data_IF_480820638116
#
_entry.id   IF_480820638116
#
_cell.length_a   1.000
_cell.length_b   1.000
_cell.length_c   1.000
_cell.angle_alpha   90.00
_cell.angle_beta   90.00
_cell.angle_gamma   90.00
#
_symmetry.space_group_name_H-M   'P 1'
#
loop_
_entity.id
_entity.type
_entity.pdbx_description
1 polymer ?
#
# COMPACT_ATOMS: atom_id res chain seq x y z
N UNK A 1 18.05 -11.44 -20.97
CA UNK A 1 16.35 -12.66 -20.64
C UNK A 1 16.03 -11.82 -18.84
N UNK A 2 14.82 -11.09 -19.07
CA UNK A 2 14.31 -10.47 -17.67
C UNK A 2 13.70 -12.22 -17.03
N UNK A 3 14.65 -12.25 -15.34
CA UNK A 3 13.96 -12.97 -14.85
C UNK A 3 12.56 -13.45 -14.92
N UNK A 4 11.96 -14.33 -15.15
CA UNK A 4 10.36 -14.60 -15.17
C UNK A 4 10.34 -14.57 -13.65
N UNK A 5 8.88 -14.20 -12.96
CA UNK A 5 8.51 -14.12 -11.50
C UNK A 5 8.40 -15.22 -10.99
N UNK A 6 8.98 -16.25 -10.35
CA UNK A 6 9.14 -17.22 -9.82
C UNK A 6 7.70 -17.12 -8.90
N UNK A 7 7.00 -18.33 -8.59
CA UNK A 7 5.78 -18.54 -7.90
C UNK A 7 6.20 -18.34 -6.62
N UNK A 8 5.77 -17.46 -5.63
CA UNK A 8 6.32 -17.56 -3.93
C UNK A 8 5.87 -18.58 -3.39
N UNK A 9 6.75 -19.19 -2.71
CA UNK A 9 6.24 -20.36 -1.56
C UNK A 9 5.12 -20.05 -0.57
N UNK A 10 5.66 -18.74 0.04
CA UNK A 10 4.77 -17.76 0.45
C UNK A 10 4.44 -16.35 0.84
N UNK A 11 2.13 -16.52 0.79
CA UNK A 11 1.89 -15.27 0.33
C UNK A 11 1.56 -14.73 1.20
N UNK A 12 1.81 -13.47 2.55
CA UNK A 12 0.58 -12.97 3.55
C UNK A 12 0.04 -11.94 3.06
N UNK A 13 -1.22 -12.27 2.93
CA UNK A 13 -2.26 -11.41 3.11
C UNK A 13 -2.34 -11.08 4.07
N UNK A 14 -2.87 -9.27 3.89
CA UNK A 14 -2.69 -8.36 5.20
C UNK A 14 -4.48 -7.81 5.08
N UNK A 15 -5.33 -7.01 5.74
CA UNK A 15 -6.33 -6.22 5.18
C UNK A 15 -5.95 -5.31 6.23
N UNK A 16 -5.70 -3.86 6.27
CA UNK A 16 -5.32 -2.75 6.82
C UNK A 16 -6.55 -1.73 6.67
N UNK A 17 -6.91 -1.26 7.84
CA UNK A 17 -7.90 -0.08 7.76
C UNK A 17 -7.81 0.72 8.70
N UNK A 18 -7.33 1.77 8.55
CA UNK A 18 -6.83 2.67 9.36
C UNK A 18 -5.56 2.90 10.37
N UNK A 19 -4.76 1.66 10.20
CA UNK A 19 -3.22 1.24 11.03
C UNK A 19 -1.81 2.52 10.71
N UNK A 20 -1.76 3.44 10.21
CA UNK A 20 -1.18 4.19 9.96
C UNK A 20 0.22 4.17 11.00
N UNK A 21 -0.42 4.00 11.72
CA UNK A 21 0.92 4.16 13.42
C UNK A 21 1.62 2.78 13.76
N UNK A 22 0.73 1.80 13.02
CA UNK A 22 1.54 0.41 13.68
C UNK A 22 1.93 -0.30 11.99
N UNK A 23 1.47 -0.05 10.82
CA UNK A 23 2.08 -0.74 9.82
C UNK A 23 3.33 -0.71 9.77
N UNK A 24 4.03 0.29 9.41
CA UNK A 24 5.46 0.39 9.20
C UNK A 24 6.28 -0.45 10.06
N UNK A 25 5.90 -0.59 11.70
CA UNK A 25 6.32 -1.63 12.18
C UNK A 25 6.42 -3.20 12.54
N UNK A 26 4.67 -3.22 11.91
CA UNK A 26 4.19 -4.63 11.37
C UNK A 26 5.14 -5.01 10.05
N UNK A 27 5.36 -4.66 8.86
CA UNK A 27 6.00 -4.62 7.77
C UNK A 27 7.47 -4.84 8.44
N UNK A 28 7.61 -4.01 8.83
CA UNK A 28 9.63 -4.53 9.32
C UNK A 28 9.69 -5.58 9.53
N UNK A 29 9.09 -6.27 10.84
CA UNK A 29 8.90 -7.43 11.70
C UNK A 29 8.83 -8.58 10.56
N UNK A 30 7.64 -8.31 10.25
CA UNK A 30 7.28 -9.18 8.71
C UNK A 30 8.35 -9.80 7.70
N UNK A 31 8.97 -8.25 7.47
CA UNK A 31 10.05 -9.01 6.52
C UNK A 31 11.41 -9.18 7.07
N UNK A 32 11.55 -9.03 8.55
CA UNK A 32 12.82 -9.88 8.96
C UNK A 32 12.34 -11.44 9.66
N UNK A 33 11.36 -11.36 9.87
CA UNK A 33 10.31 -12.92 9.76
C UNK A 33 10.20 -14.04 8.35
N UNK A 34 10.38 -13.31 7.37
CA UNK A 34 10.12 -13.70 6.29
C UNK A 34 11.15 -14.02 5.12
N UNK A 35 12.13 -13.25 6.36
CA UNK A 35 13.98 -13.56 5.08
C UNK A 35 14.18 -14.59 5.98
N UNK A 36 13.94 -15.08 7.20
CA UNK A 36 15.04 -15.95 7.47
C UNK A 36 14.21 -17.42 7.64
N UNK A 37 13.10 -17.33 6.59
CA UNK A 37 12.69 -18.64 6.27
C UNK A 37 13.43 -19.88 5.15
N UNK A 38 14.08 -18.50 4.27
CA UNK A 38 14.80 -19.48 2.96
C UNK A 38 14.28 -19.58 2.17
N UNK A 39 12.73 -18.99 1.65
CA UNK A 39 11.96 -19.47 1.00
C UNK A 39 11.63 -18.25 -0.06
N UNK A 40 11.30 -18.15 -1.21
CA UNK A 40 10.74 -17.27 -2.16
C UNK A 40 9.74 -17.00 -1.17
N UNK A 41 9.07 -15.67 -1.20
CA UNK A 41 7.79 -14.95 -0.22
C UNK A 41 7.02 -13.39 -0.91
N UNK A 42 5.78 -13.22 -0.36
CA UNK A 42 5.46 -11.62 -0.70
C UNK A 42 4.70 -11.38 0.08
N UNK A 43 4.57 -9.97 0.53
CA UNK A 43 3.20 -9.31 1.48
C UNK A 43 2.15 -8.60 0.86
N UNK A 44 1.01 -8.77 0.61
CA UNK A 44 -0.15 -8.39 -0.15
C UNK A 44 -0.73 -7.67 1.03
N UNK A 45 -0.61 -6.36 0.98
CA UNK A 45 -1.42 -5.60 2.15
C UNK A 45 -2.83 -5.21 1.11
N UNK A 46 -3.82 -5.33 1.97
CA UNK A 46 -5.10 -4.97 1.20
C UNK A 46 -5.96 -3.56 2.04
N UNK A 47 -5.53 -2.55 1.26
CA UNK A 47 -6.32 -1.76 1.99
C UNK A 47 -7.85 -0.99 1.81
N UNK A 48 -8.63 -1.57 2.95
CA UNK A 48 -10.05 -1.53 3.12
C UNK A 48 -10.83 -0.07 3.29
N UNK A 49 -10.13 0.88 2.51
CA UNK A 49 -10.39 2.22 2.65
C UNK A 49 -10.26 3.04 3.91
N UNK A 50 -8.59 2.77 3.85
CA UNK A 50 -8.02 3.96 5.45
C UNK A 50 -8.27 5.12 4.72
N UNK A 51 -8.59 6.36 5.96
CA UNK A 51 -8.31 7.69 5.85
C UNK A 51 -7.84 8.21 6.09
N UNK A 52 -6.57 7.48 7.01
CA UNK A 52 -5.31 7.67 8.26
C UNK A 52 -4.65 8.40 7.51
N UNK A 53 -4.04 8.15 6.31
CA UNK A 53 -2.77 8.01 5.37
C UNK A 53 -2.26 6.55 5.37
N UNK A 54 -2.56 5.89 5.65
CA UNK A 54 -2.08 4.48 5.87
C UNK A 54 -1.61 3.96 4.39
N UNK A 55 -2.26 4.38 3.28
CA UNK A 55 -1.68 4.20 2.03
C UNK A 55 -0.50 4.58 1.34
N UNK A 56 -0.01 6.00 1.72
CA UNK A 56 1.07 6.60 1.60
C UNK A 56 2.38 6.42 2.53
N UNK A 57 1.98 5.47 3.85
CA UNK A 57 2.95 5.28 4.41
C UNK A 57 3.77 3.97 3.91
N UNK A 58 2.58 3.12 3.65
CA UNK A 58 2.88 1.79 2.88
C UNK A 58 3.64 1.70 1.43
N UNK A 59 3.01 2.76 0.57
CA UNK A 59 3.32 2.58 -0.81
C UNK A 59 5.16 3.58 -0.29
N UNK A 60 5.37 3.92 0.44
CA UNK A 60 6.54 4.22 0.86
C UNK A 60 7.78 3.29 1.67
N UNK A 61 7.18 2.61 2.47
CA UNK A 61 7.32 1.17 2.95
C UNK A 61 8.03 0.50 1.79
N UNK A 62 7.02 -0.24 0.66
CA UNK A 62 7.81 -0.73 -0.41
C UNK A 62 8.96 -0.13 -1.03
N UNK A 63 9.44 0.98 -0.61
CA UNK A 63 10.32 1.88 -1.60
C UNK A 63 9.45 2.01 -2.70
N UNK A 64 8.39 2.72 -3.42
CA UNK A 64 7.71 3.28 -4.36
C UNK A 64 7.46 4.41 -4.21
N UNK A 65 8.27 5.79 -4.87
CA UNK A 65 8.04 6.68 -4.99
C UNK A 65 6.64 6.78 -4.97
N UNK A 66 6.17 8.30 -4.43
CA UNK A 66 4.75 8.87 -4.74
C UNK A 66 5.07 10.31 -5.88
N UNK A 67 4.50 10.22 -6.96
CA UNK A 67 5.06 11.25 -7.71
C UNK A 67 3.87 12.80 -7.30
N UNK A 68 2.77 12.57 -6.44
CA UNK A 68 2.36 13.41 -6.10
C UNK A 68 1.15 13.02 -4.94
N UNK A 69 1.09 14.19 -3.99
CA UNK A 69 -0.07 13.31 -2.92
C UNK A 69 0.66 13.24 -1.16
N UNK A 70 0.32 12.90 -0.52
CA UNK A 70 -1.36 12.97 -0.48
C UNK A 70 -1.90 14.37 -0.34
N UNK A 71 -3.38 14.21 -1.76
CA UNK A 71 -3.65 15.27 -1.98
C UNK A 71 -5.61 15.33 -1.79
N UNK A 72 -6.34 16.06 -1.70
CA UNK A 72 -7.94 16.05 -1.59
C UNK A 72 -8.28 16.52 -2.83
N UNK A 73 -9.05 15.38 -3.62
CA UNK A 73 -9.67 15.78 -4.96
C UNK A 73 -11.15 15.57 -4.53
N UNK A 74 -11.77 15.02 -5.69
CA UNK A 74 -13.23 15.30 -5.74
C UNK A 74 -13.71 13.76 -6.07
N UNK A 75 -14.41 12.95 -5.29
CA UNK A 75 -15.21 11.56 -6.11
C UNK A 75 -15.75 11.71 -6.65
N UNK A 76 -16.58 10.36 -6.50
CA UNK A 76 -18.12 10.32 -7.18
C UNK A 76 -19.02 10.26 -6.15
N UNK A 77 -18.88 9.87 -4.63
CA UNK A 77 -19.41 9.85 -3.72
C UNK A 77 -19.29 10.91 -2.79
N UNK A 78 -18.07 12.19 -3.03
CA UNK A 78 -17.31 12.70 -2.27
C UNK A 78 -16.00 12.96 -1.74
N UNK A 79 -15.70 13.76 -1.22
CA UNK A 79 -14.17 13.93 -0.87
C UNK A 79 -13.12 12.84 -1.03
N UNK A 80 -12.14 12.48 -1.51
CA UNK A 80 -11.38 11.50 -1.68
C UNK A 80 -9.45 12.34 -1.37
N UNK A 81 -8.97 11.42 -0.61
CA UNK A 81 -7.61 11.76 -0.88
C UNK A 81 -6.62 10.81 -1.80
N UNK A 82 -5.88 11.20 -2.42
CA UNK A 82 -5.31 10.77 -3.09
C UNK A 82 -3.78 10.90 -3.01
N UNK A 83 -3.01 9.52 -3.87
CA UNK A 83 -1.64 9.56 -3.92
C UNK A 83 -1.92 8.95 -5.48
N UNK A 84 -0.22 9.57 -5.94
CA UNK A 84 0.25 9.15 -7.36
C UNK A 84 1.39 8.11 -7.16
N UNK A 85 1.52 7.49 -8.19
CA UNK A 85 2.56 6.58 -8.65
C UNK A 85 2.72 6.08 -9.63
N UNK A 86 4.03 5.84 -10.08
CA UNK A 86 4.33 5.45 -11.28
C UNK A 86 4.23 3.47 -11.23
N UNK A 87 4.00 3.04 -12.15
CA UNK A 87 3.90 1.39 -12.48
C UNK A 87 5.57 1.51 -13.00
N UNK A 88 5.86 0.18 -12.95
CA UNK A 88 6.85 -0.18 -13.71
C UNK A 88 7.05 -0.14 -15.42
N UNK A 89 6.26 0.60 -15.80
CA UNK A 89 6.28 0.73 -17.31
C UNK A 89 6.18 2.39 -17.68
N UNK A 90 6.01 3.41 -16.22
CA UNK A 90 5.50 4.54 -16.32
C UNK A 90 4.60 5.12 -16.01
N UNK A 91 3.36 4.20 -16.56
CA UNK A 91 2.34 4.97 -16.28
C UNK A 91 1.47 5.19 -15.01
N UNK A 92 1.08 6.44 -14.88
CA UNK A 92 0.18 7.45 -13.53
C UNK A 92 -0.79 6.16 -12.82
N UNK A 93 -0.47 5.89 -12.13
CA UNK A 93 -1.62 5.23 -11.10
C UNK A 93 -2.05 5.94 -10.29
N UNK A 94 -3.36 6.13 -10.03
CA UNK A 94 -3.90 7.06 -8.86
C UNK A 94 -4.62 6.23 -7.73
N UNK A 95 -4.09 5.92 -6.30
CA UNK A 95 -4.60 5.20 -4.84
C UNK A 95 -5.47 6.51 -4.41
N UNK A 96 -6.33 6.11 -4.54
CA UNK A 96 -7.57 6.91 -3.63
C UNK A 96 -8.08 6.26 -3.07
N UNK A 97 -8.25 7.14 -1.32
CA UNK A 97 -9.20 6.96 -0.25
C UNK A 97 -10.39 7.57 0.21
N UNK A 98 -11.61 7.75 -0.06
CA UNK A 98 -12.52 8.12 0.58
C UNK A 98 -12.64 8.55 2.06
N UNK A 99 -12.83 9.97 2.05
CA UNK A 99 -12.34 10.98 3.64
C UNK A 99 -13.74 10.12 4.09
N UNK A 100 -13.49 9.49 5.29
CA UNK A 100 -14.54 9.37 6.01
C UNK A 100 -15.68 10.97 6.56
N UNK A 101 -16.78 10.58 5.87
CA UNK A 101 -17.46 12.01 6.76
C UNK A 101 -17.84 11.26 8.08
N UNK A 102 -17.41 12.65 8.99
CA UNK A 102 -17.95 12.48 10.34
C UNK A 102 -19.79 11.95 9.95
N UNK A 103 -20.16 11.33 10.72
CA UNK A 103 -21.58 11.03 10.49
C UNK A 103 -23.10 9.99 9.44
N UNK A 104 -22.99 9.11 9.98
CA UNK A 104 -24.13 8.98 9.44
C UNK A 104 -24.67 7.83 10.89
#
# INVERSE_FOLDING_TARGET
MADEPSVPAVSVVIPVFNEAGTLGALHERLARTLKDLGQSWEIIFVDDGSSDGSAAIFVKACGVEIAEGPVRRTGARGPIESIYLRDPDGNLIEVSNYLATLGA
#
